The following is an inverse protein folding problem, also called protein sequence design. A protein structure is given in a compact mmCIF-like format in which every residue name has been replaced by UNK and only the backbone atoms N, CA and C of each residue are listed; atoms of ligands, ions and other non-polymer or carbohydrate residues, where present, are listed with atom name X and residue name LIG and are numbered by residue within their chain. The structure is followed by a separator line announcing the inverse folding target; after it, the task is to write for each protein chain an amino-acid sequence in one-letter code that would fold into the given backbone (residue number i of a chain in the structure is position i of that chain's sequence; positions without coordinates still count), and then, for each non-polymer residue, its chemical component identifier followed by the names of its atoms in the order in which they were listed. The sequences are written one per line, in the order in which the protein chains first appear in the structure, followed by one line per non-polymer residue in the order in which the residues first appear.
data_IF_355994478626
#
_entry.id   IF_355994478626
#
_cell.length_a   1.000
_cell.length_b   1.000
_cell.length_c   1.000
_cell.angle_alpha   90.00
_cell.angle_beta   90.00
_cell.angle_gamma   90.00
#
_symmetry.space_group_name_H-M   'P 1'
#
loop_
_entity.id
_entity.type
_entity.pdbx_description
1 polymer ?
#
# COMPACT_ATOMS: atom_id res chain seq x y z
N UNK A 1 -3.52 16.69 -14.05
CA UNK A 1 -3.63 14.74 -14.13
C UNK A 1 -2.05 14.73 -15.63
N UNK A 2 -1.90 13.46 -15.12
CA UNK A 2 -1.46 12.45 -16.44
C UNK A 2 -1.72 11.18 -16.18
N UNK A 3 -1.43 10.31 -17.05
CA UNK A 3 -1.95 9.34 -16.99
C UNK A 3 -0.73 8.53 -17.99
N UNK A 4 0.41 8.03 -17.22
CA UNK A 4 1.05 7.12 -18.28
C UNK A 4 0.44 6.05 -18.70
N UNK A 5 0.73 5.08 -19.71
CA UNK A 5 0.67 4.09 -20.13
C UNK A 5 2.47 3.27 -20.62
N UNK A 6 2.57 2.01 -19.96
CA UNK A 6 4.36 1.77 -20.56
C UNK A 6 3.86 0.05 -20.13
N UNK A 7 4.98 -0.47 -20.99
CA UNK A 7 5.02 -1.99 -21.10
C UNK A 7 6.42 -2.47 -20.85
N UNK A 8 6.84 -3.13 -19.54
CA UNK A 8 7.80 -3.17 -18.70
C UNK A 8 8.03 -4.50 -17.86
N UNK A 9 8.73 -5.58 -18.08
CA UNK A 9 8.93 -6.86 -16.73
C UNK A 9 9.32 -6.51 -15.80
N UNK A 10 10.71 -5.30 -15.78
CA UNK A 10 11.46 -4.76 -15.19
C UNK A 10 11.35 -4.24 -13.81
N UNK A 11 11.16 -4.38 -12.60
CA UNK A 11 10.51 -3.83 -11.56
C UNK A 11 11.02 -2.65 -11.78
N UNK A 12 12.33 -2.54 -11.99
CA UNK A 12 13.87 -1.58 -11.74
C UNK A 12 13.07 -0.39 -13.14
N UNK A 13 12.36 -0.36 -13.86
CA UNK A 13 11.83 0.43 -14.82
C UNK A 13 10.83 0.95 -14.44
N UNK A 14 10.43 0.69 -14.10
CA UNK A 14 8.77 0.76 -12.91
C UNK A 14 9.06 1.81 -12.35
N UNK A 15 9.98 1.55 -11.25
CA UNK A 15 9.95 2.34 -10.04
C UNK A 15 10.73 3.63 -10.50
N UNK A 16 11.95 3.49 -11.74
CA UNK A 16 12.49 4.86 -11.99
C UNK A 16 11.56 5.85 -12.93
N UNK A 17 9.96 5.01 -13.23
CA UNK A 17 8.93 5.97 -14.20
C UNK A 17 8.34 6.41 -12.52
N UNK A 18 8.07 5.82 -11.61
CA UNK A 18 7.18 6.20 -10.56
C UNK A 18 8.19 7.27 -9.68
N UNK A 19 9.32 6.86 -9.50
CA UNK A 19 10.36 8.04 -8.67
C UNK A 19 10.61 9.14 -9.44
N UNK A 20 10.61 9.01 -10.99
CA UNK A 20 10.69 10.37 -11.71
C UNK A 20 9.15 11.60 -11.91
N UNK A 21 8.21 10.25 -12.05
CA UNK A 21 6.68 11.04 -11.93
C UNK A 21 6.79 12.02 -9.88
N UNK A 22 6.99 11.52 -8.96
CA UNK A 22 6.83 11.86 -7.72
C UNK A 22 7.99 12.87 -7.63
N UNK A 23 9.87 12.82 -8.23
CA UNK A 23 10.43 13.99 -8.37
C UNK A 23 10.02 15.12 -9.03
N UNK A 24 9.19 15.06 -10.31
CA UNK A 24 8.63 16.06 -11.18
C UNK A 24 7.33 17.22 -10.00
N UNK A 25 7.49 16.04 -8.81
CA UNK A 25 6.23 17.12 -8.01
C UNK A 25 4.45 16.52 -8.49
N UNK A 26 4.08 15.40 -8.93
CA UNK A 26 3.00 14.33 -8.89
C UNK A 26 3.09 13.04 -7.97
N UNK A 27 1.93 12.94 -7.26
CA UNK A 27 1.27 12.06 -6.19
C UNK A 27 0.87 10.94 -7.47
N UNK A 28 1.13 9.76 -7.26
CA UNK A 28 0.30 8.84 -8.27
C UNK A 28 -0.42 8.27 -7.24
N UNK A 29 -1.45 8.65 -8.13
CA UNK A 29 -3.11 8.54 -7.07
C UNK A 29 -3.15 6.74 -7.59
N UNK A 30 -2.97 5.95 -8.66
CA UNK A 30 -3.58 4.69 -8.75
C UNK A 30 -2.70 4.24 -10.05
N UNK A 31 -2.02 2.94 -9.86
CA UNK A 31 -1.72 1.98 -10.85
C UNK A 31 -2.52 0.73 -10.78
N UNK A 32 -2.82 0.37 -12.33
CA UNK A 32 -3.72 -0.05 -13.03
C UNK A 32 -3.04 -1.05 -14.18
N UNK A 33 -3.86 -2.28 -14.47
CA UNK A 33 -3.51 -2.98 -15.44
C UNK A 33 -4.40 -2.49 -16.35
N UNK A 34 -4.11 -2.64 -18.00
CA UNK A 34 -5.08 -1.96 -19.46
C UNK A 34 -5.18 -3.29 -19.75
N UNK A 35 -6.02 -4.00 -19.87
CA UNK A 35 -6.86 -4.98 -20.97
C UNK A 35 -7.36 -4.04 -22.35
N UNK A 36 -6.01 -4.39 -22.70
CA UNK A 36 -6.17 -4.02 -24.54
C UNK A 36 -7.14 -5.70 -24.67
N UNK A 37 -8.31 -5.43 -25.38
CA UNK A 37 -9.34 -6.24 -25.76
C UNK A 37 -8.47 -6.63 -26.95
N UNK A 38 -7.99 -5.86 -27.83
CA UNK A 38 -7.38 -6.87 -29.03
C UNK A 38 -6.21 -6.93 -28.66
N UNK A 39 -4.90 -8.22 -28.19
CA UNK A 39 -4.11 -8.39 -28.15
C UNK A 39 -3.06 -8.50 -29.81
N UNK A 40 -1.78 -8.00 -29.69
CA UNK A 40 -1.23 -8.23 -30.97
C UNK A 40 -0.84 -9.90 -31.38
N UNK A 41 -0.21 -9.90 -32.32
CA UNK A 41 -0.34 -11.61 -32.79
C UNK A 41 0.96 -12.32 -32.01
N UNK A 42 2.05 -11.14 -31.29
CA UNK A 42 2.99 -12.02 -30.61
C UNK A 42 2.63 -12.36 -29.28
N UNK A 43 1.72 -11.61 -28.40
CA UNK A 43 0.60 -11.62 -27.11
C UNK A 43 0.39 -13.08 -27.07
N UNK A 44 0.05 -13.82 -28.10
CA UNK A 44 -0.75 -15.31 -28.17
C UNK A 44 0.49 -16.24 -27.55
N UNK A 45 1.58 -16.35 -27.64
CA UNK A 45 2.74 -17.43 -27.32
C UNK A 45 3.47 -18.07 -26.10
N UNK A 46 3.50 -16.70 -25.46
CA UNK A 46 4.08 -17.12 -24.32
C UNK A 46 3.26 -16.58 -22.59
N UNK A 47 3.35 -17.55 -21.96
CA UNK A 47 2.52 -17.77 -21.01
C UNK A 47 3.43 -17.11 -19.63
N UNK A 48 3.81 -16.03 -19.99
CA UNK A 48 4.52 -15.16 -18.49
C UNK A 48 3.57 -13.71 -18.12
N UNK A 49 3.99 -13.12 -16.91
CA UNK A 49 2.86 -12.09 -16.57
C UNK A 49 3.09 -11.23 -17.38
N UNK A 50 4.12 -11.08 -18.53
CA UNK A 50 3.94 -9.75 -19.29
C UNK A 50 3.01 -9.43 -20.73
N UNK A 51 1.61 -9.90 -19.75
CA UNK A 51 0.71 -9.84 -21.05
C UNK A 51 -0.07 -8.49 -21.04
N UNK A 52 -0.11 -7.37 -19.91
CA UNK A 52 -0.71 -6.33 -19.39
C UNK A 52 0.40 -5.35 -19.47
N UNK A 53 -0.80 -4.26 -20.10
CA UNK A 53 0.30 -3.07 -19.89
C UNK A 53 -0.12 -2.30 -18.86
N UNK A 54 0.82 -1.53 -17.95
CA UNK A 54 0.30 -0.86 -16.46
C UNK A 54 0.70 0.36 -17.14
N UNK A 55 -0.89 0.97 -16.18
CA UNK A 55 -1.07 2.58 -16.45
C UNK A 55 -1.18 3.12 -14.90
N UNK A 56 -0.55 4.42 -14.73
CA UNK A 56 -0.09 5.35 -13.89
C UNK A 56 -0.61 6.23 -13.87
N UNK A 57 -1.77 6.77 -13.31
CA UNK A 57 -2.55 7.53 -12.86
C UNK A 57 -1.78 8.60 -11.69
N UNK A 58 -1.62 9.92 -12.01
CA UNK A 58 -1.05 10.98 -11.18
C UNK A 58 -1.37 12.24 -11.61
N UNK A 59 -1.47 13.06 -10.21
CA UNK A 59 -1.84 14.40 -10.66
C UNK A 59 -0.77 15.11 -9.45
N UNK A 60 -1.28 16.55 -9.82
CA UNK A 60 -0.16 17.39 -9.42
C UNK A 60 -1.45 18.33 -7.97
N UNK A 61 -0.76 18.73 -7.04
CA UNK A 61 -1.19 18.86 -5.63
C UNK A 61 -2.04 20.07 -6.17
N UNK A 62 -3.35 20.88 -5.69
CA UNK A 62 -3.45 21.91 -5.84
C UNK A 62 -2.81 22.84 -5.28
N UNK A 63 -2.36 23.91 -6.04
CA UNK A 63 -1.06 25.25 -5.85
C UNK A 63 -1.87 25.30 -4.37
N UNK A 64 -2.83 26.09 -4.24
CA UNK A 64 -3.54 26.31 -2.48
C UNK A 64 -2.90 25.78 -1.60
N UNK A 65 -2.88 24.14 -1.84
CA UNK A 65 -2.74 23.29 -1.09
C UNK A 65 -1.23 23.15 -0.66
N UNK A 66 -0.08 23.25 -1.80
CA UNK A 66 0.93 23.30 -2.05
C UNK A 66 1.60 24.81 -0.92
N UNK A 67 0.81 25.50 -1.43
CA UNK A 67 1.35 26.67 -0.50
C UNK A 67 0.68 26.90 1.26
N UNK A 68 -0.24 26.27 1.89
CA UNK A 68 -0.08 25.56 2.92
C UNK A 68 0.55 25.22 3.36
N UNK A 69 1.08 23.80 2.80
CA UNK A 69 1.58 22.65 2.93
C UNK A 69 2.80 23.29 3.20
N UNK A 70 3.55 24.55 2.82
CA UNK A 70 4.91 24.92 2.76
C UNK A 70 5.02 25.98 3.96
N UNK A 71 3.92 26.90 4.36
CA UNK A 71 3.33 27.81 5.19
C UNK A 71 3.57 27.21 6.66
N UNK A 72 2.56 25.73 6.85
CA UNK A 72 2.53 25.27 7.95
C UNK A 72 3.73 24.09 8.37
N UNK A 73 5.04 23.90 7.56
CA UNK A 73 5.41 22.53 7.65
C UNK A 73 4.57 21.29 7.68
N UNK A 74 3.66 21.13 6.63
CA UNK A 74 2.99 20.40 6.82
C UNK A 74 1.84 19.59 8.00
N UNK A 75 1.64 21.16 8.85
CA UNK A 75 1.13 20.81 9.99
C UNK A 75 -0.40 21.04 9.65
N UNK A 76 -1.59 19.99 10.48
CA UNK A 76 -2.46 20.27 10.52
C UNK A 76 -3.33 19.95 8.78
N UNK A 77 -2.23 19.48 7.78
CA UNK A 77 -2.96 19.66 6.18
C UNK A 77 -3.34 17.77 6.15
N UNK A 78 -3.83 17.07 6.89
CA UNK A 78 -3.81 15.33 6.93
C UNK A 78 -4.64 14.97 6.33
N UNK A 79 -5.83 15.56 6.77
CA UNK A 79 -7.23 15.27 5.98
C UNK A 79 -7.22 16.48 4.56
N UNK A 80 -6.72 17.54 4.89
CA UNK A 80 -6.95 18.06 3.72
C UNK A 80 -6.29 17.37 2.08
N UNK A 81 -5.25 16.69 2.50
CA UNK A 81 -4.37 15.71 2.04
C UNK A 81 -5.43 14.55 1.47
N UNK A 82 -6.01 14.14 2.15
CA UNK A 82 -6.50 12.58 1.79
C UNK A 82 -7.77 13.17 1.28
N UNK A 83 -8.28 14.27 1.24
CA UNK A 83 -9.79 14.43 0.98
C UNK A 83 -9.30 14.63 -0.63
N UNK A 84 -8.49 15.59 -1.08
CA UNK A 84 -7.94 16.20 -2.19
C UNK A 84 -7.20 14.74 -2.84
N UNK A 85 -6.48 13.63 -1.90
CA UNK A 85 -6.34 12.68 -3.02
C UNK A 85 -7.35 11.61 -3.28
N UNK A 86 -8.44 11.14 -2.19
CA UNK A 86 -9.52 10.89 -2.91
C UNK A 86 -10.40 11.37 -3.85
N UNK A 87 -10.27 12.64 -4.20
CA UNK A 87 -10.70 13.44 -4.98
C UNK A 87 -10.57 12.90 -6.70
N UNK A 88 -9.06 12.34 -6.53
CA UNK A 88 -8.40 11.74 -7.87
C UNK A 88 -8.56 10.63 -7.99
N UNK A 89 -9.34 9.72 -7.05
CA UNK A 89 -9.65 8.34 -7.83
C UNK A 89 -10.84 8.09 -8.39
N UNK A 90 -11.09 7.20 -8.71
CA UNK A 90 -12.69 6.95 -9.57
C UNK A 90 -13.30 6.27 -8.21
N UNK A 91 -14.44 6.46 -8.15
CA UNK A 91 -15.34 5.87 -7.28
C UNK A 91 -15.98 4.21 -7.51
N UNK A 92 -14.70 3.66 -7.12
CA UNK A 92 -14.65 2.33 -7.41
C UNK A 92 -13.99 1.98 -6.57
N UNK A 93 -13.79 0.20 -6.33
CA UNK A 93 -13.11 -0.61 -5.00
C UNK A 93 -11.63 -0.27 -5.88
N UNK A 94 -10.78 -0.33 -5.14
CA UNK A 94 -9.24 -0.48 -5.48
C UNK A 94 -8.61 -0.17 -3.91
N UNK A 95 -7.49 -0.63 -4.12
CA UNK A 95 -6.09 -0.82 -3.09
C UNK A 95 -6.11 0.25 -2.52
N UNK A 96 -5.88 1.67 -3.63
CA UNK A 96 -5.94 2.96 -3.11
C UNK A 96 -6.33 3.60 -2.50
N UNK A 97 -7.92 3.13 -2.13
CA UNK A 97 -9.02 3.91 -0.95
C UNK A 97 -9.23 2.39 0.16
N UNK A 98 -7.71 2.20 0.47
CA UNK A 98 -7.59 1.49 2.02
C UNK A 98 -7.10 2.23 3.33
N UNK A 99 -7.65 2.06 4.17
CA UNK A 99 -6.71 2.82 4.89
C UNK A 99 -5.63 2.69 4.95
N UNK A 100 -4.56 2.21 4.95
CA UNK A 100 -3.12 1.46 5.17
C UNK A 100 -2.45 1.94 3.41
N UNK A 101 -3.57 1.85 3.25
CA UNK A 101 -2.66 2.56 1.12
C UNK A 101 -2.68 4.33 1.33
N UNK A 102 -3.78 5.15 1.96
CA UNK A 102 -4.53 6.39 2.39
C UNK A 102 -3.32 6.62 3.49
N UNK A 103 -2.78 5.78 4.07
CA UNK A 103 -1.96 6.54 5.19
C UNK A 103 -0.51 6.10 4.56
N UNK A 104 0.10 5.16 3.66
CA UNK A 104 0.93 4.94 3.03
C UNK A 104 1.24 5.98 1.99
N UNK A 105 0.16 6.85 1.37
CA UNK A 105 0.45 7.98 0.64
C UNK A 105 0.90 9.25 1.05
N UNK A 106 0.03 9.20 2.37
CA UNK A 106 0.26 10.78 2.93
C UNK A 106 1.74 10.52 3.64
N UNK A 107 2.23 9.30 4.12
CA UNK A 107 3.75 9.21 4.52
C UNK A 107 4.50 9.43 3.80
N UNK A 108 4.64 8.82 2.20
CA UNK A 108 5.26 9.04 1.83
C UNK A 108 5.72 10.14 1.13
N UNK A 109 4.19 11.48 0.75
CA UNK A 109 4.33 12.67 0.67
C UNK A 109 4.83 13.05 1.45
N UNK A 110 4.44 13.07 2.89
CA UNK A 110 5.50 13.97 4.52
C UNK A 110 6.85 13.97 4.04
N UNK A 111 7.38 12.30 4.03
CA UNK A 111 8.68 12.24 3.68
C UNK A 111 9.28 12.93 2.45
N UNK A 112 8.87 12.77 1.30
CA UNK A 112 9.58 13.38 -0.03
C UNK A 112 9.58 14.34 0.75
N UNK A 113 8.77 15.23 1.42
CA UNK A 113 9.36 17.20 1.34
C UNK A 113 10.39 17.01 2.53
N UNK A 114 10.69 15.89 3.24
CA UNK A 114 11.32 16.26 4.35
C UNK A 114 10.49 16.66 5.74
N UNK A 115 9.15 16.42 5.89
CA UNK A 115 8.41 17.19 7.27
C UNK A 115 8.39 15.97 8.04
N UNK A 116 7.95 16.59 9.25
CA UNK A 116 7.83 15.27 10.19
C UNK A 116 6.68 15.23 10.06
N UNK A 117 6.32 14.05 10.34
CA UNK A 117 4.70 12.88 10.20
C UNK A 117 4.21 12.94 11.47
N UNK A 118 3.35 13.72 11.84
CA UNK A 118 2.75 13.90 13.10
C UNK A 118 1.91 12.64 14.03
N UNK A 119 1.24 12.18 12.68
CA UNK A 119 0.29 11.04 12.68
C UNK A 119 0.67 9.82 12.76
N UNK A 120 0.65 8.93 13.55
CA UNK A 120 0.78 7.35 13.75
C UNK A 120 -0.53 6.40 13.13
N UNK A 121 -0.34 5.87 12.89
CA UNK A 121 -1.21 4.84 11.98
C UNK A 121 -2.52 5.16 13.10
N UNK A 122 -2.56 4.77 14.22
CA UNK A 122 -4.05 4.95 14.86
C UNK A 122 -4.38 5.80 14.63
N UNK A 123 -3.70 7.32 15.25
CA UNK A 123 -4.24 8.46 14.80
C UNK A 123 -4.95 8.94 13.51
N UNK A 124 -4.08 8.24 12.64
CA UNK A 124 -4.53 8.75 10.81
C UNK A 124 -6.00 7.89 11.04
N UNK A 125 -5.91 6.48 11.47
CA UNK A 125 -7.34 5.90 11.47
C UNK A 125 -7.95 6.63 11.91
N UNK A 126 -8.28 7.21 13.59
CA UNK A 126 -9.05 7.75 14.11
C UNK A 126 -9.83 9.02 12.95
N UNK A 127 -8.80 9.71 12.68
CA UNK A 127 -9.28 11.32 12.00
C UNK A 127 -10.04 10.55 10.48
N UNK A 128 -9.60 9.45 9.84
CA UNK A 128 -10.18 8.94 8.15
C UNK A 128 -11.60 8.23 9.06
N UNK A 129 -11.87 7.76 10.10
CA UNK A 129 -12.98 7.80 10.75
C UNK A 129 -14.04 8.71 10.88
N UNK A 130 -13.09 10.07 11.49
CA UNK A 130 -14.49 11.31 12.11
C UNK A 130 -14.86 11.92 10.46
N UNK A 131 -14.03 11.60 9.65
CA UNK A 131 -14.02 13.17 8.41
C UNK A 131 -14.41 11.99 7.11
N UNK A 132 -14.46 10.94 6.99
CA UNK A 132 -14.60 10.28 5.91
C UNK A 132 -15.86 8.71 5.88
N UNK A 133 -16.42 8.72 4.76
CA UNK A 133 -16.78 7.45 5.21
C UNK A 133 -16.40 5.83 4.36
N UNK A 134 -16.69 5.16 5.13
CA UNK A 134 -16.00 3.99 4.33
C UNK A 134 -17.62 2.76 3.97
N UNK A 135 -17.35 2.07 3.31
CA UNK A 135 -18.23 1.47 2.49
C UNK A 135 -17.69 -0.03 1.95
N UNK A 136 -17.74 -0.89 2.03
CA UNK A 136 -17.06 -2.38 1.76
C UNK A 136 -15.50 -2.60 1.82
N UNK A 137 -14.84 -1.79 3.14
CA UNK A 137 -13.35 -1.92 3.86
C UNK A 137 -12.66 -0.96 2.66
N UNK A 138 -13.18 0.10 1.28
CA UNK A 138 -13.33 1.06 0.83
C UNK A 138 -13.53 2.68 1.30
N UNK A 139 -13.12 3.89 1.22
CA UNK A 139 -12.71 5.03 1.88
C UNK A 139 -13.03 6.18 1.01
N UNK A 140 -14.34 6.84 1.07
CA UNK A 140 -14.21 7.30 0.16
C UNK A 140 -14.81 8.99 0.82
N UNK A 141 -14.83 9.99 0.18
CA UNK A 141 -15.35 11.66 0.87
C UNK A 141 -17.04 11.48 0.43
N UNK A 142 -18.24 12.35 0.98
CA UNK A 142 -18.85 11.96 1.20
C UNK A 142 -19.62 12.37 0.18
N UNK A 143 -19.49 13.06 -1.30
CA UNK A 143 -20.20 13.39 -2.42
C UNK A 143 -19.55 12.07 -3.51
N UNK A 144 -18.50 11.07 -3.01
CA UNK A 144 -18.36 10.05 -3.91
C UNK A 144 -19.66 8.78 -3.76
N UNK A 145 -20.22 8.82 -2.84
CA UNK A 145 -20.80 7.71 -2.07
C UNK A 145 -21.93 7.20 -3.42
N UNK A 146 -22.97 7.98 -3.54
CA UNK A 146 -23.43 7.83 -4.90
C UNK A 146 -23.10 7.25 -5.98
N UNK A 147 -21.87 7.64 -6.01
CA UNK A 147 -21.62 7.37 -7.51
C UNK A 147 -21.34 5.93 -7.71
N UNK A 148 -20.21 5.57 -6.03
CA UNK A 148 -19.94 4.21 -6.08
C UNK A 148 -21.06 3.63 -5.68
N UNK A 149 -22.15 3.28 -4.59
CA UNK A 149 -23.05 2.79 -4.57
C UNK A 149 -24.39 2.62 -6.41
N UNK A 150 -23.82 3.69 -7.45
CA UNK A 150 -24.89 2.99 -8.83
C UNK A 150 -23.92 2.36 -9.27
N UNK A 151 -22.06 2.48 -9.30
CA UNK A 151 -21.30 1.50 -10.02
C UNK A 151 -21.72 0.22 -9.79
N UNK A 152 -22.03 0.08 -8.24
CA UNK A 152 -22.25 -1.36 -7.52
C UNK A 152 -23.63 -1.84 -8.47
N UNK A 153 -24.51 -0.93 -7.83
CA UNK A 153 -25.94 -1.21 -8.63
C UNK A 153 -25.51 -1.78 -10.19
N UNK A 154 -24.54 -1.25 -11.03
CA UNK A 154 -24.81 -1.86 -12.41
C UNK A 154 -24.04 -2.95 -12.51
N UNK A 155 -23.07 -3.18 -11.68
CA UNK A 155 -22.25 -4.37 -11.97
C UNK A 155 -23.20 -5.85 -11.45
N UNK A 156 -24.15 -5.39 -10.65
CA UNK A 156 -25.20 -6.48 -10.11
C UNK A 156 -26.32 -6.63 -11.12
N UNK A 157 -26.52 -5.60 -11.74
CA UNK A 157 -27.30 -5.48 -12.88
C UNK A 157 -26.95 -6.14 -14.22
N UNK A 158 -25.45 -6.50 -14.62
CA UNK A 158 -24.93 -6.90 -15.49
C UNK A 158 -24.49 -8.47 -15.01
N UNK A 159 -25.16 -9.22 -14.35
CA UNK A 159 -25.10 -10.72 -13.94
C UNK A 159 -23.28 -10.50 -13.64
N UNK A 160 -22.39 -9.67 -13.55
CA UNK A 160 -21.19 -9.66 -13.53
C UNK A 160 -20.65 -9.83 -11.94
N UNK A 161 -21.47 -9.73 -11.22
CA UNK A 161 -21.06 -9.47 -10.09
C UNK A 161 -20.84 -10.96 -9.54
N UNK A 162 -20.72 -11.79 -9.86
CA UNK A 162 -20.04 -12.98 -9.28
C UNK A 162 -19.07 -13.34 -10.40
N UNK A 163 -19.21 -13.39 -11.74
CA UNK A 163 -17.62 -13.23 -12.64
C UNK A 163 -16.76 -11.81 -12.54
N UNK A 164 -17.28 -10.61 -11.66
CA UNK A 164 -16.16 -9.64 -11.26
C UNK A 164 -15.80 -9.85 -9.47
N UNK A 165 -16.87 -10.31 -9.08
CA UNK A 165 -15.86 -11.33 -7.71
C UNK A 165 -15.11 -11.87 -7.81
N UNK A 166 -15.33 -12.94 -8.87
CA UNK A 166 -13.86 -13.17 -9.25
C UNK A 166 -12.88 -12.93 -9.80
N UNK A 167 -12.94 -11.64 -10.82
CA UNK A 167 -11.95 -10.77 -11.27
C UNK A 167 -11.54 -9.47 -10.53
N UNK A 168 -12.00 -9.39 -9.03
CA UNK A 168 -11.30 -8.94 -7.85
C UNK A 168 -10.47 -9.76 -7.45
N UNK A 169 -9.97 -10.48 -8.49
CA UNK A 169 -8.65 -11.31 -8.32
C UNK A 169 -7.72 -10.14 -8.31
N UNK A 170 -7.71 -9.37 -7.36
CA UNK A 170 -6.34 -8.95 -6.77
C UNK A 170 -5.31 -9.89 -6.78
N UNK A 171 -4.56 -9.69 -7.67
CA UNK A 171 -3.52 -10.62 -7.65
C UNK A 171 -2.74 -10.18 -6.41
N UNK A 172 -2.33 -11.00 -5.43
CA UNK A 172 -1.57 -11.21 -4.46
C UNK A 172 -0.12 -11.20 -4.75
N UNK A 173 0.37 -9.85 -5.07
CA UNK A 173 2.06 -9.97 -5.05
C UNK A 173 2.89 -9.59 -3.70
N UNK A 174 2.37 -9.06 -3.25
CA UNK A 174 2.75 -9.32 -1.78
C UNK A 174 1.98 -8.39 -0.20
N UNK A 175 2.30 -8.35 0.89
CA UNK A 175 1.49 -8.14 1.88
C UNK A 175 -0.08 -7.07 1.81
N UNK A 176 0.15 -6.00 1.24
CA UNK A 176 -0.74 -5.23 1.18
C UNK A 176 -2.00 -5.74 0.63
N UNK A 177 -1.42 -6.54 -0.67
CA UNK A 177 -2.51 -6.78 -0.96
C UNK A 177 -3.21 -8.15 -0.90
N UNK A 178 -2.16 -9.07 -0.02
CA UNK A 178 -3.09 -10.55 0.35
C UNK A 178 -3.87 -9.92 1.71
N UNK A 179 -3.72 -8.81 2.09
CA UNK A 179 -4.81 -8.36 3.24
C UNK A 179 -6.22 -8.16 2.30
N UNK A 180 -5.86 -7.09 1.53
CA UNK A 180 -7.28 -6.55 0.79
C UNK A 180 -7.67 -8.21 0.49
N UNK A 181 -7.31 -8.58 -0.43
CA UNK A 181 -7.95 -9.63 -0.97
C UNK A 181 -8.29 -10.62 0.16
N UNK A 182 -7.68 -10.82 1.62
CA UNK A 182 -8.22 -11.33 2.29
C UNK A 182 -9.71 -11.33 3.21
N UNK A 183 -9.63 -9.45 3.45
CA UNK A 183 -10.29 -8.49 3.62
C UNK A 183 -11.76 -9.40 2.70
N UNK A 184 -11.41 -8.99 1.62
CA UNK A 184 -13.03 -9.47 0.68
C UNK A 184 -13.40 -10.57 0.84
N UNK A 185 -12.34 -11.58 0.89
CA UNK A 185 -13.16 -12.55 0.48
C UNK A 185 -13.61 -13.54 2.01
N UNK A 186 -13.46 -12.31 3.16
CA UNK A 186 -13.94 -12.60 4.34
C UNK A 186 -15.09 -11.51 4.58
N UNK A 187 -16.39 -11.43 3.47
CA UNK A 187 -17.52 -11.27 3.74
C UNK A 187 -18.15 -11.60 4.30
N UNK A 188 -18.06 -12.83 4.64
CA UNK A 188 -18.85 -13.49 5.97
C UNK A 188 -17.47 -14.79 6.67
N UNK A 189 -17.85 -14.85 8.01
CA UNK A 189 -16.89 -15.96 8.42
C UNK A 189 -16.47 -17.63 8.02
N UNK A 190 -15.68 -17.39 7.25
CA UNK A 190 -15.00 -18.78 6.71
C UNK A 190 -13.53 -19.46 7.38
N UNK A 191 -13.89 -20.81 7.48
CA UNK A 191 -12.61 -21.65 8.05
C UNK A 191 -11.24 -21.41 6.87
N UNK A 192 -10.30 -22.31 7.58
CA UNK A 192 -9.08 -21.96 6.89
C UNK A 192 -8.80 -23.32 6.23
N UNK A 193 -9.76 -24.33 5.73
CA UNK A 193 -9.86 -25.50 4.92
C UNK A 193 -10.52 -24.51 3.43
N UNK A 194 -11.71 -23.63 3.73
CA UNK A 194 -12.30 -22.78 2.67
C UNK A 194 -11.16 -21.63 2.34
N UNK A 195 -10.20 -21.25 3.13
CA UNK A 195 -9.55 -20.09 2.87
C UNK A 195 -8.28 -20.20 1.87
N UNK A 196 -7.34 -21.19 2.24
CA UNK A 196 -6.37 -21.75 1.75
C UNK A 196 -6.51 -22.05 0.59
N UNK A 197 -7.21 -23.02 -0.43
CA UNK A 197 -7.47 -23.47 -1.39
C UNK A 197 -7.55 -22.01 -2.60
N UNK A 198 -8.42 -21.11 -1.82
CA UNK A 198 -9.04 -19.85 -2.51
C UNK A 198 -7.47 -18.78 -2.60
N UNK A 199 -6.82 -18.76 -1.90
CA UNK A 199 -5.63 -17.96 -1.01
C UNK A 199 -4.56 -18.42 -2.20
N UNK A 200 -4.25 -19.60 -2.35
CA UNK A 200 -3.05 -20.18 -3.03
C UNK A 200 -2.96 -20.01 -4.52
N UNK A 201 -4.93 -20.12 -5.03
CA UNK A 201 -4.82 -19.80 -6.39
C UNK A 201 -4.48 -18.83 -6.82
N UNK A 202 -4.51 -17.55 -6.41
CA UNK A 202 -3.82 -16.21 -6.30
C UNK A 202 -2.94 -15.70 -6.10
N UNK A 203 -2.27 -16.43 -5.04
CA UNK A 203 -1.09 -15.79 -4.19
C UNK A 203 0.16 -16.18 -5.37
N UNK A 204 0.71 -14.88 -5.70
CA UNK A 204 1.70 -15.09 -6.33
C UNK A 204 3.18 -14.25 -6.11
N UNK A 205 3.59 -14.21 -5.01
CA UNK A 205 4.24 -13.10 -4.04
C UNK A 205 5.85 -13.59 -4.76
N UNK A 206 6.35 -12.50 -5.16
CA UNK A 206 8.10 -12.82 -4.97
C UNK A 206 8.64 -11.64 -4.58
N UNK A 207 9.93 -11.42 -4.20
CA UNK A 207 10.81 -10.56 -3.52
C UNK A 207 10.54 -10.01 -2.10
N UNK A 208 9.40 -10.38 -1.58
CA UNK A 208 8.86 -9.95 -0.59
C UNK A 208 8.50 -11.26 0.59
N UNK A 209 8.97 -11.52 2.18
CA UNK A 209 8.79 -12.46 3.03
C UNK A 209 7.41 -11.90 3.65
N UNK A 210 6.65 -12.30 2.99
CA UNK A 210 5.54 -12.19 3.76
C UNK A 210 5.15 -13.62 4.46
N UNK A 211 4.08 -13.09 6.10
CA UNK A 211 4.04 -13.84 6.82
C UNK A 211 3.10 -15.30 6.18
N UNK A 212 3.50 -16.57 6.42
CA UNK A 212 2.24 -17.53 5.90
C UNK A 212 0.69 -17.18 6.21
N UNK A 213 -0.10 -18.16 5.49
CA UNK A 213 -1.63 -17.22 5.55
C UNK A 213 -2.25 -17.41 7.34
N UNK A 214 -1.55 -18.46 7.47
CA UNK A 214 -2.38 -18.36 9.56
C UNK A 214 -1.76 -17.14 10.22
N UNK A 215 -0.43 -17.03 10.09
CA UNK A 215 0.17 -15.55 10.89
C UNK A 215 -0.90 -14.46 10.28
N UNK A 216 -1.11 -14.25 8.68
CA UNK A 216 -1.90 -13.43 8.14
C UNK A 216 -3.15 -13.05 8.68
N UNK A 217 -3.75 -14.31 9.04
CA UNK A 217 -5.02 -14.37 9.53
C UNK A 217 -5.52 -13.81 10.87
N UNK A 218 -4.37 -14.34 11.77
CA UNK A 218 -4.38 -14.03 13.17
C UNK A 218 -3.85 -12.42 13.58
N UNK A 219 -3.01 -12.30 12.64
CA UNK A 219 -2.52 -10.89 12.76
C UNK A 219 -3.49 -9.67 12.57
N UNK A 220 -4.27 -10.15 11.35
CA UNK A 220 -5.50 -9.02 10.71
C UNK A 220 -6.60 -9.46 11.00
N UNK A 221 -7.39 -10.59 11.37
CA UNK A 221 -8.80 -11.09 11.48
C UNK A 221 -9.07 -11.69 12.59
N UNK A 222 -10.30 -11.73 13.19
CA UNK A 222 -10.94 -12.26 14.46
C UNK A 222 -11.08 -13.16 14.46
N UNK A 223 -10.60 -14.33 15.29
CA UNK A 223 -11.10 -15.56 15.05
C UNK A 223 -12.36 -16.36 15.74
N UNK A 224 -13.39 -16.63 15.60
CA UNK A 224 -14.29 -17.41 16.06
C UNK A 224 -14.85 -18.62 16.02
N UNK A 225 -14.10 -19.46 16.90
CA UNK A 225 -14.04 -20.94 17.03
C UNK A 225 -13.10 -21.35 15.46
N UNK A 226 -13.38 -21.87 14.77
CA UNK A 226 -12.97 -22.62 13.50
C UNK A 226 -12.04 -21.73 12.06
N UNK A 227 -13.17 -20.47 12.71
CA UNK A 227 -13.54 -19.42 11.32
C UNK A 227 -12.58 -17.84 11.74
N UNK A 228 -12.44 -17.63 10.81
CA UNK A 228 -12.16 -16.30 10.71
C UNK A 228 -13.15 -15.25 10.70
N UNK A 229 -12.88 -13.84 10.92
CA UNK A 229 -13.63 -13.19 9.96
C UNK A 229 -12.98 -11.50 10.26
N UNK A 230 -13.57 -10.69 9.17
CA UNK A 230 -13.63 -9.45 9.91
C UNK A 230 -13.79 -8.70 11.13
N UNK A 231 -12.77 -7.67 11.57
CA UNK A 231 -12.98 -6.90 12.94
C UNK A 231 -14.56 -6.21 12.51
N UNK A 232 -15.06 -6.05 13.73
CA UNK A 232 -16.70 -5.55 13.50
C UNK A 232 -16.35 -4.05 14.54
N UNK A 233 -15.82 -4.47 15.56
CA UNK A 233 -15.12 -2.90 16.57
C UNK A 233 -13.95 -2.22 16.29
N UNK A 234 -14.30 -1.29 17.21
CA UNK A 234 -12.78 -0.23 16.93
C UNK A 234 -12.21 -0.66 17.33
N UNK A 235 -12.28 -1.46 18.67
CA UNK A 235 -11.34 -2.31 19.88
C UNK A 235 -11.06 -3.34 19.43
N UNK A 236 -11.70 -4.34 18.33
CA UNK A 236 -11.13 -5.41 17.78
C UNK A 236 -10.02 -4.93 16.97
N UNK A 237 -10.72 -4.01 15.80
CA UNK A 237 -9.53 -3.24 14.73
C UNK A 237 -7.82 -3.09 15.46
N UNK A 238 -8.44 -2.34 16.63
CA UNK A 238 -7.06 -1.27 17.07
C UNK A 238 -6.53 -2.34 18.07
N UNK A 239 -6.86 -3.65 18.32
CA UNK A 239 -6.04 -4.75 19.26
C UNK A 239 -5.11 -5.50 18.27
N UNK A 240 -5.76 -6.03 16.84
CA UNK A 240 -5.25 -5.98 15.88
C UNK A 240 -4.37 -5.32 15.43
N UNK A 241 -4.20 -3.94 15.04
CA UNK A 241 -3.19 -3.38 14.68
C UNK A 241 -1.91 -3.17 15.28
N UNK A 242 -2.30 -2.86 17.13
CA UNK A 242 -1.35 -2.71 18.08
C UNK A 242 -0.37 -4.05 18.10
N UNK A 243 -1.29 -5.27 17.96
CA UNK A 243 -0.28 -6.62 18.07
C UNK A 243 0.65 -6.68 16.40
N UNK A 244 0.18 -6.26 15.34
CA UNK A 244 0.93 -6.47 14.21
C UNK A 244 1.99 -5.49 14.01
N UNK A 245 1.53 -4.14 14.90
CA UNK A 245 3.12 -3.51 15.06
C UNK A 245 4.27 -3.78 15.83
N UNK A 246 3.76 -4.32 16.61
CA UNK A 246 4.60 -4.62 18.14
C UNK A 246 5.55 -5.96 17.03
N UNK A 247 4.87 -6.99 16.43
CA UNK A 247 5.63 -8.01 15.58
C UNK A 247 6.55 -7.39 14.46
N UNK A 248 5.93 -6.24 13.84
CA UNK A 248 6.57 -5.74 12.26
C UNK A 248 7.90 -4.87 13.28
N UNK A 249 8.02 -4.26 14.13
CA UNK A 249 8.81 -3.42 15.05
C UNK A 249 9.94 -4.69 15.70
N UNK A 250 9.49 -5.88 15.90
CA UNK A 250 10.46 -6.79 16.63
C UNK A 250 11.32 -7.10 15.40
N UNK A 251 10.47 -7.70 14.23
CA UNK A 251 10.86 -8.24 12.59
C UNK A 251 12.65 -7.07 12.49
N UNK A 252 11.85 -5.64 12.52
CA UNK A 252 12.35 -4.78 11.93
C UNK A 252 13.91 -4.60 13.14
N UNK A 253 13.76 -4.85 14.15
CA UNK A 253 14.61 -4.76 14.96
C UNK A 253 15.78 -5.59 15.22
N UNK A 254 15.09 -6.87 14.79
CA UNK A 254 15.85 -8.02 14.28
C UNK A 254 16.64 -7.83 13.30
N UNK A 255 16.43 -7.07 12.10
CA UNK A 255 16.89 -6.85 10.47
C UNK A 255 17.87 -5.87 10.84
N UNK A 256 18.14 -4.84 12.34
CA UNK A 256 18.85 -3.64 12.00
C UNK A 256 20.02 -4.16 12.90
N UNK A 257 19.82 -5.28 13.62
CA UNK A 257 20.72 -6.14 14.84
C UNK A 257 21.61 -6.98 13.96
N UNK A 258 20.49 -7.21 12.84
CA UNK A 258 21.62 -8.34 11.90
C UNK A 258 22.72 -6.99 11.10
N UNK A 259 22.04 -6.11 10.59
CA UNK A 259 22.74 -5.46 9.62
C UNK A 259 24.32 -4.92 10.43
N UNK A 260 24.10 -4.54 11.76
CA UNK A 260 24.55 -4.18 12.98
C UNK A 260 26.09 -5.25 12.82
N UNK A 261 25.40 -6.20 13.03
CA UNK A 261 26.20 -7.38 13.47
C UNK A 261 27.06 -8.10 12.25
N UNK A 262 26.22 -7.70 11.36
CA UNK A 262 27.32 -8.55 9.88
C UNK A 262 27.13 -7.48 8.64
N UNK A 263 28.67 -7.46 8.02
CA UNK A 263 28.07 -6.96 6.57
C UNK A 263 27.94 -7.86 5.91
N UNK A 264 27.21 -9.01 5.81
CA UNK A 264 26.13 -9.50 4.68
C UNK A 264 25.12 -8.82 4.49
N UNK A 265 24.99 -9.08 3.15
CA UNK A 265 23.52 -8.47 2.58
C UNK A 265 22.64 -9.77 2.54
N UNK A 266 21.47 -8.46 3.30
CA UNK A 266 20.05 -9.20 3.38
C UNK A 266 19.44 -9.47 2.11
N UNK A 267 19.47 -10.99 1.52
CA UNK A 267 18.83 -10.79 0.14
C UNK A 267 17.26 -10.76 0.34
N UNK A 268 16.97 -11.00 1.17
CA UNK A 268 15.13 -11.24 1.35
C UNK A 268 14.95 -10.86 2.41
N UNK A 269 13.51 -10.41 3.05
CA UNK A 269 13.26 -9.62 4.24
C UNK A 269 11.73 -9.06 3.51
N UNK A 270 10.79 -9.21 4.79
CA UNK A 270 9.37 -8.60 4.96
C UNK A 270 8.95 -7.23 4.73
N UNK A 271 8.77 -6.48 3.33
CA UNK A 271 8.61 -5.13 3.24
C UNK A 271 8.27 -4.51 4.32
N UNK A 272 7.22 -4.50 4.71
CA UNK A 272 6.50 -4.29 5.86
C UNK A 272 7.39 -3.79 6.87
N UNK A 273 7.92 -4.89 7.51
CA UNK A 273 8.40 -4.85 9.05
C UNK A 273 9.52 -3.31 8.37
N UNK A 274 10.49 -3.37 7.13
CA UNK A 274 11.24 -2.73 7.23
C UNK A 274 10.87 -0.85 6.44
N UNK A 275 9.18 -1.02 6.15
CA UNK A 275 8.88 0.45 5.79
C UNK A 275 8.26 0.60 7.47
N UNK A 276 7.57 -0.05 8.06
CA UNK A 276 7.39 0.51 9.52
C UNK A 276 8.75 0.59 10.39
N UNK A 277 9.65 -0.70 10.65
CA UNK A 277 10.95 0.22 10.91
C UNK A 277 11.69 1.51 10.63
N UNK A 278 11.47 1.83 9.31
CA UNK A 278 11.88 2.47 8.30
C UNK A 278 11.10 4.79 9.42
N UNK A 279 9.75 4.50 9.20
CA UNK A 279 8.82 5.16 9.67
C UNK A 279 9.28 5.13 10.78
N UNK A 280 9.13 4.50 11.75
CA UNK A 280 9.83 4.66 13.30
C UNK A 280 11.19 5.20 13.45
N UNK A 281 12.15 4.81 12.57
CA UNK A 281 13.55 5.88 12.79
C UNK A 281 13.04 7.08 12.46
N UNK A 282 12.29 8.06 11.42
CA UNK A 282 12.08 8.63 11.04
C UNK A 282 11.51 9.25 11.87
N UNK A 283 10.34 9.09 12.07
CA UNK A 283 9.85 9.99 13.66
C UNK A 283 10.45 10.47 14.56
N UNK A 284 11.58 9.09 14.99
CA UNK A 284 12.10 8.74 16.01
C UNK A 284 13.69 10.03 16.32
N UNK A 285 13.82 10.07 14.37
CA UNK A 285 15.09 11.08 13.85
C UNK A 285 16.68 9.78 14.31
N UNK A 286 16.04 8.84 14.15
CA UNK A 286 17.47 7.36 14.09
C UNK A 286 17.60 7.06 12.34
N UNK A 287 18.29 8.23 11.85
CA UNK A 287 18.26 8.42 10.08
C UNK A 287 19.59 7.40 9.86
N UNK A 288 20.63 7.59 10.80
CA UNK A 288 21.48 6.86 10.81
C UNK A 288 21.40 5.19 10.79
N UNK A 289 20.21 4.72 11.54
CA UNK A 289 19.64 3.52 11.75
C UNK A 289 19.09 2.90 10.15
N UNK A 290 18.44 3.70 9.40
CA UNK A 290 17.93 3.95 7.99
C UNK A 290 18.86 3.62 7.26
N UNK A 291 19.91 4.09 6.97
CA UNK A 291 21.16 4.20 6.44
C UNK A 291 21.83 2.85 6.70
N UNK A 292 22.02 2.58 8.01
CA UNK A 292 22.63 1.48 7.90
C UNK A 292 22.18 -0.38 7.85
N UNK A 293 20.53 -0.23 8.29
CA UNK A 293 20.16 -1.16 7.12
C UNK A 293 19.80 -1.56 5.71
N UNK A 294 19.85 -0.01 4.92
CA UNK A 294 20.18 -0.11 3.42
C UNK A 294 21.09 -0.13 2.90
N UNK A 295 22.21 -0.15 3.82
CA UNK A 295 23.34 -0.55 3.17
C UNK A 295 23.67 -1.76 3.27
N UNK A 296 22.79 -2.25 3.45
CA UNK A 296 22.64 -4.60 3.54
C UNK A 296 21.93 -4.95 2.88
N UNK A 297 20.94 -4.01 2.74
CA UNK A 297 19.40 -4.33 1.66
C UNK A 297 20.26 -4.76 0.59
N UNK A 298 19.67 -6.29 -0.18
CA UNK A 298 20.02 -6.54 -1.54
C UNK A 298 19.41 -4.80 -2.52
N UNK A 299 20.07 -4.82 -3.61
CA UNK A 299 19.65 -3.89 -4.40
C UNK A 299 18.49 -3.90 -5.06
N UNK A 300 18.21 -4.82 -5.04
CA UNK A 300 16.63 -5.03 -5.79
C UNK A 300 15.77 -5.10 -4.69
N UNK A 301 15.68 -5.32 -3.44
CA UNK A 301 15.06 -4.83 -2.41
C UNK A 301 14.76 -3.70 -2.97
N UNK A 302 15.33 -2.64 -2.31
CA UNK A 302 15.37 -0.93 -3.01
C UNK A 302 14.76 -0.73 -4.01
N UNK A 303 15.20 -1.31 -4.96
CA UNK A 303 14.90 -1.15 -6.38
C UNK A 303 13.44 -1.24 -6.74
N UNK A 304 12.97 -1.94 -5.85
CA UNK A 304 11.71 -2.45 -5.82
C UNK A 304 10.98 -2.13 -5.07
N UNK A 305 10.72 -1.02 -4.38
CA UNK A 305 10.28 -0.45 -3.33
C UNK A 305 10.19 0.98 -3.23
N UNK A 306 9.44 2.24 -4.48
CA UNK A 306 9.65 3.25 -4.18
C UNK A 306 9.39 3.97 -2.69
N UNK A 307 8.68 3.20 -1.41
CA UNK A 307 8.36 4.11 0.11
C UNK A 307 9.87 3.55 0.47
N UNK A 308 10.66 1.89 0.30
CA UNK A 308 11.75 2.05 1.28
C UNK A 308 12.59 3.22 0.40
N UNK A 309 12.92 3.85 -0.56
CA UNK A 309 13.54 4.33 -1.63
C UNK A 309 13.63 5.54 -1.02
N UNK A 310 11.89 6.02 -0.93
CA UNK A 310 11.73 7.30 -0.54
C UNK A 310 12.58 7.98 0.87
N UNK A 311 12.58 6.64 2.01
CA UNK A 311 13.06 6.97 3.59
C UNK A 311 14.86 6.94 3.13
N UNK A 312 14.64 6.03 2.36
CA UNK A 312 16.87 6.23 2.67
C UNK A 312 17.22 7.44 1.76
N UNK A 313 16.63 8.31 0.71
CA UNK A 313 16.53 9.20 -0.07
C UNK A 313 16.79 10.63 1.16
N UNK A 314 15.47 10.97 1.76
CA UNK A 314 15.27 11.47 2.95
C UNK A 314 16.57 11.28 4.31
N UNK A 315 16.58 10.14 4.34
CA UNK A 315 17.64 9.64 5.48
C UNK A 315 19.12 10.41 4.98
N UNK A 316 19.71 9.84 3.83
CA UNK A 316 20.74 10.16 3.66
C UNK A 316 20.85 11.98 3.33
N UNK A 317 19.59 12.94 2.86
CA UNK A 317 19.83 14.29 3.16
C UNK A 317 19.68 14.70 4.68
N UNK A 318 19.15 14.20 5.48
CA UNK A 318 19.32 14.69 6.85
C UNK A 318 20.29 14.42 8.12
N UNK A 319 21.10 13.11 7.23
CA UNK A 319 22.65 12.62 8.05
C UNK A 319 23.47 13.69 7.44
N UNK A 320 23.52 13.45 5.89
CA UNK A 320 24.77 14.54 5.00
C UNK A 320 24.91 15.59 5.15
N UNK A 321 23.68 16.52 5.57
CA UNK A 321 23.19 17.85 6.13
C UNK A 321 24.34 18.91 6.11
N UNK A 322 23.82 19.89 5.48
CA UNK A 322 24.77 21.08 4.98
C UNK A 322 25.90 21.38 6.02
#
# INVERSE_FOLDING_TARGET
LITVEFHNSKSSVWNAIQNSISKAGFIIANVSVLDKQKGTTKQLTYSSIAKHDLVISAYKPKESFEQKFLEKTGEGLEEEFIRMHLSHLPAEPSIERTEQMLYSKLLAYYVQHGYAVKYDAKTFYKMLHSHFVEEDGYWFNPDQLDAYREYKKKLKLEGLADVKKGQLNLFVFDEKSAQQWLYQFLDEPKDFKTIHPAFTKVANISGDQVPDLKELLEDNFVREGDKYRRPKSEEEKMTLIQKREKELLREFESLLLQAKASQKKIKECRKQAVLFGFEHCYKTGRFQDILTLAKRLDKRIVENDSEINDFIEVAELKVEGF
#
